data_IF_165715452895
#
_entry.id   IF_165715452895
#
_cell.length_a   1.000
_cell.length_b   1.000
_cell.length_c   1.000
_cell.angle_alpha   90.00
_cell.angle_beta   90.00
_cell.angle_gamma   90.00
#
_symmetry.space_group_name_H-M   'P 1'
#
loop_
_entity.id
_entity.type
_entity.pdbx_description
1 polymer ?
#
# COMPACT_ATOMS: atom_id res chain seq x y z
N UNK A 1 7.60 -28.61 -6.73
CA UNK A 1 6.86 -28.70 -5.13
C UNK A 1 7.84 -29.78 -4.50
N UNK A 2 7.90 -31.24 -4.28
CA UNK A 2 8.05 -31.71 -3.40
C UNK A 2 9.85 -31.68 -3.51
N UNK A 3 10.25 -31.19 -4.82
CA UNK A 3 11.71 -31.02 -4.58
C UNK A 3 12.31 -30.05 -4.27
N UNK A 4 11.42 -28.44 -3.91
CA UNK A 4 12.03 -27.41 -2.85
C UNK A 4 12.41 -27.83 -1.65
N UNK A 5 12.81 -27.64 -0.77
CA UNK A 5 13.39 -27.72 0.75
C UNK A 5 12.53 -27.00 1.75
N UNK A 6 11.75 -27.34 1.81
CA UNK A 6 10.90 -26.56 2.32
C UNK A 6 11.19 -26.49 3.83
N UNK A 7 11.63 -27.24 4.66
CA UNK A 7 11.89 -27.45 6.04
C UNK A 7 12.92 -26.36 6.26
N UNK A 8 13.74 -26.00 5.07
CA UNK A 8 14.84 -24.70 5.37
C UNK A 8 14.25 -23.63 5.85
N UNK A 9 12.72 -23.26 5.52
CA UNK A 9 12.01 -22.36 4.99
C UNK A 9 10.89 -22.02 6.61
N UNK A 10 10.34 -22.90 6.57
CA UNK A 10 9.12 -23.72 7.26
C UNK A 10 9.57 -24.72 8.49
N UNK A 11 9.47 -23.72 9.87
CA UNK A 11 9.26 -24.64 11.36
C UNK A 11 8.61 -25.80 10.89
N UNK A 12 8.46 -26.84 12.04
CA UNK A 12 7.43 -28.05 11.79
C UNK A 12 6.00 -27.41 12.17
N UNK A 13 6.01 -26.09 12.86
CA UNK A 13 5.02 -25.89 13.77
C UNK A 13 4.30 -25.14 12.58
N UNK A 14 4.92 -24.55 12.00
CA UNK A 14 4.52 -23.65 10.89
C UNK A 14 2.95 -23.41 10.23
N UNK A 15 2.11 -22.70 10.61
CA UNK A 15 0.96 -22.61 9.68
C UNK A 15 1.67 -22.04 7.90
N UNK A 16 0.95 -22.54 7.48
CA UNK A 16 1.22 -22.45 5.93
C UNK A 16 0.04 -22.21 5.18
N UNK A 17 -0.91 -21.50 4.90
CA UNK A 17 -2.38 -21.66 4.20
C UNK A 17 -1.81 -21.24 2.70
N UNK A 18 -2.35 -21.89 1.51
CA UNK A 18 -2.08 -22.21 0.34
C UNK A 18 -3.17 -21.04 -0.77
N UNK A 19 -2.49 -20.08 -1.24
CA UNK A 19 -3.75 -19.28 -2.00
C UNK A 19 -2.70 -19.27 -3.29
N UNK A 20 -3.47 -18.63 -4.52
CA UNK A 20 -3.44 -18.16 -5.84
C UNK A 20 -4.22 -18.12 -6.63
N UNK A 21 -3.43 -17.86 -8.01
CA UNK A 21 -4.39 -17.78 -9.10
C UNK A 21 -4.02 -18.40 -10.38
N UNK A 22 -4.78 -18.50 -11.29
CA UNK A 22 -4.52 -19.38 -12.79
C UNK A 22 -5.35 -18.35 -13.62
N UNK A 23 -4.38 -17.59 -15.00
CA UNK A 23 -4.94 -17.17 -15.47
C UNK A 23 -4.27 -17.50 -17.39
N UNK A 24 -5.28 -17.78 -18.16
CA UNK A 24 -4.61 -18.40 -19.43
C UNK A 24 -4.09 -19.88 -19.40
N UNK A 25 -4.51 -20.72 -18.26
CA UNK A 25 -3.91 -22.05 -18.06
C UNK A 25 -4.63 -22.96 -18.24
N UNK A 26 -4.20 -23.96 -18.62
CA UNK A 26 -4.98 -25.22 -18.76
C UNK A 26 -5.89 -25.83 -16.96
N UNK A 27 -5.19 -25.44 -15.86
CA UNK A 27 -5.02 -25.83 -14.53
C UNK A 27 -6.13 -24.66 -13.90
N UNK A 28 -7.81 -24.27 -14.36
CA UNK A 28 -8.06 -23.65 -13.72
C UNK A 28 -8.84 -23.60 -12.48
N UNK A 29 -8.66 -24.66 -11.99
CA UNK A 29 -9.29 -24.67 -10.85
C UNK A 29 -8.44 -24.45 -9.12
N UNK A 30 -8.78 -23.38 -8.80
CA UNK A 30 -8.25 -22.87 -8.18
C UNK A 30 -8.05 -23.76 -6.88
N UNK A 31 -9.14 -24.61 -6.25
CA UNK A 31 -8.73 -24.84 -5.38
C UNK A 31 -8.47 -26.38 -5.35
N UNK A 32 -8.71 -27.02 -6.34
CA UNK A 32 -7.77 -28.41 -6.70
C UNK A 32 -6.07 -28.28 -6.48
N UNK A 33 -5.65 -26.90 -7.50
CA UNK A 33 -4.28 -26.38 -7.33
C UNK A 33 -3.49 -25.93 -6.15
N UNK A 34 -4.98 -25.43 -4.79
CA UNK A 34 -4.53 -25.32 -3.67
C UNK A 34 -3.60 -26.45 -3.00
N UNK A 35 -4.81 -27.37 -3.14
CA UNK A 35 -4.72 -28.84 -2.53
C UNK A 35 -3.52 -29.49 -2.54
N UNK A 36 -3.45 -29.51 -4.03
CA UNK A 36 -2.26 -30.39 -4.87
C UNK A 36 -0.87 -29.93 -4.18
N UNK A 37 -1.05 -28.30 -3.97
CA UNK A 37 -0.03 -27.75 -3.58
C UNK A 37 0.70 -27.83 -2.18
N UNK A 38 -0.34 -28.01 -1.42
CA UNK A 38 -0.28 -28.25 0.09
C UNK A 38 -0.01 -29.67 0.38
N UNK A 39 -0.38 -30.76 -0.37
CA UNK A 39 -0.33 -31.91 0.32
C UNK A 39 0.79 -32.13 -0.64
N UNK A 40 2.01 -31.48 -1.50
CA UNK A 40 3.11 -31.64 -2.15
C UNK A 40 4.47 -31.18 -0.82
N UNK A 41 3.39 -29.94 -0.52
CA UNK A 41 4.62 -29.21 0.74
C UNK A 41 4.41 -30.25 2.19
N UNK A 42 3.20 -30.71 2.28
CA UNK A 42 3.19 -31.42 3.67
C UNK A 42 3.83 -32.74 3.69
N UNK A 43 3.78 -33.50 2.58
CA UNK A 43 4.62 -34.29 2.39
C UNK A 43 6.46 -34.32 2.42
N UNK A 44 6.55 -32.64 2.01
CA UNK A 44 7.96 -32.48 2.19
C UNK A 44 8.46 -32.32 3.32
N UNK A 45 7.40 -31.50 4.34
CA UNK A 45 8.07 -31.03 5.22
C UNK A 45 8.03 -32.01 6.76
N UNK A 46 6.74 -33.73 6.31
CA UNK A 46 7.00 -34.31 7.32
C UNK A 46 8.02 -35.33 7.22
N UNK A 47 8.94 -35.22 5.89
CA UNK A 47 10.03 -35.95 5.74
C UNK A 47 11.15 -35.18 6.08
N UNK A 48 11.27 -33.79 5.56
CA UNK A 48 12.18 -33.03 6.50
C UNK A 48 12.23 -33.27 7.79
N UNK A 49 11.32 -32.84 8.34
CA UNK A 49 11.38 -33.03 10.00
C UNK A 49 10.81 -34.04 11.19
N UNK A 50 11.15 -35.12 9.79
CA UNK A 50 11.33 -36.41 10.33
C UNK A 50 9.69 -36.67 11.62
N UNK A 51 9.22 -36.08 11.07
CA UNK A 51 7.99 -36.03 11.70
C UNK A 51 6.47 -36.39 10.96
N UNK A 52 5.74 -36.79 11.77
CA UNK A 52 4.06 -37.42 11.16
C UNK A 52 2.96 -36.42 11.17
N UNK A 53 3.27 -35.80 12.19
CA UNK A 53 2.33 -34.64 12.34
C UNK A 53 2.62 -32.65 12.57
N UNK A 54 2.00 -32.29 11.78
CA UNK A 54 2.58 -30.80 11.52
C UNK A 54 1.34 -29.72 12.00
N UNK A 55 1.57 -29.36 13.26
CA UNK A 55 0.39 -28.95 13.95
C UNK A 55 -0.37 -27.69 13.78
N UNK A 56 0.72 -26.87 12.70
CA UNK A 56 0.24 -25.53 12.04
C UNK A 56 -0.23 -24.50 13.28
N UNK A 57 0.32 -24.68 14.52
CA UNK A 57 -0.15 -23.87 15.33
C UNK A 57 1.17 -22.71 15.85
N UNK A 58 1.73 -22.56 14.97
CA UNK A 58 3.26 -21.69 14.91
C UNK A 58 2.62 -20.14 14.01
N UNK A 59 4.10 -19.46 13.40
CA UNK A 59 3.68 -18.54 13.02
C UNK A 59 3.59 -18.79 11.08
N UNK A 60 2.60 -17.66 10.85
CA UNK A 60 1.95 -17.93 9.37
C UNK A 60 3.05 -17.53 8.33
N UNK A 61 3.58 -19.07 7.77
CA UNK A 61 4.07 -18.38 6.64
C UNK A 61 3.25 -18.39 5.22
N UNK A 62 2.57 -17.88 4.61
CA UNK A 62 1.49 -17.80 3.38
C UNK A 62 2.51 -18.17 2.25
N UNK A 63 1.76 -19.46 1.77
CA UNK A 63 2.51 -20.13 0.16
C UNK A 63 1.28 -19.36 -0.79
N UNK A 64 1.99 -18.93 -1.79
CA UNK A 64 1.41 -18.44 -2.99
C UNK A 64 1.39 -18.89 -4.27
N UNK A 65 0.78 -19.19 -5.11
CA UNK A 65 1.03 -19.41 -6.53
C UNK A 65 0.15 -18.82 -7.55
N UNK A 66 1.12 -18.61 -8.90
CA UNK A 66 0.62 -18.07 -9.47
C UNK A 66 0.57 -18.70 -11.12
N UNK A 67 -0.33 -19.74 -11.28
CA UNK A 67 -0.52 -20.15 -13.08
C UNK A 67 -0.75 -18.84 -14.28
N UNK A 68 0.30 -18.73 -14.86
CA UNK A 68 0.16 -18.07 -15.88
C UNK A 68 1.08 -18.88 -17.35
N UNK A 69 0.01 -18.98 -18.05
CA UNK A 69 0.34 -19.55 -19.58
C UNK A 69 1.32 -20.54 -19.29
N UNK A 70 -0.07 -21.95 -17.99
CA UNK A 70 0.82 -23.44 -17.94
C UNK A 70 2.59 -22.77 -17.50
N UNK A 71 2.91 -21.89 -17.07
CA UNK A 71 4.09 -22.12 -15.92
C UNK A 71 3.31 -21.63 -14.89
N UNK A 72 3.32 -22.82 -13.50
CA UNK A 72 3.14 -22.16 -11.93
C UNK A 72 4.55 -21.41 -11.33
N UNK A 73 4.18 -20.18 -11.39
CA UNK A 73 5.33 -19.47 -10.39
C UNK A 73 4.83 -19.71 -8.76
N UNK A 74 5.43 -20.21 -7.64
CA UNK A 74 5.46 -20.55 -5.57
C UNK A 74 6.73 -19.04 -5.62
N UNK A 75 5.31 -18.53 -4.37
CA UNK A 75 6.14 -17.61 -3.64
C UNK A 75 5.14 -17.75 -2.20
N UNK A 76 6.78 -17.65 -1.56
CA UNK A 76 6.56 -17.46 -0.17
C UNK A 76 5.64 -15.42 0.01
N UNK A 77 4.80 -14.95 0.53
CA UNK A 77 4.57 -13.70 1.36
C UNK A 77 5.43 -13.13 2.43
N UNK A 78 6.01 -12.68 2.09
CA UNK A 78 7.03 -11.31 3.09
C UNK A 78 6.20 -10.51 3.36
N UNK A 79 5.08 -10.06 2.68
CA UNK A 79 4.48 -8.87 2.56
C UNK A 79 3.15 -8.74 3.93
N UNK A 80 2.71 -9.75 3.85
CA UNK A 80 1.42 -9.90 4.50
C UNK A 80 0.70 -9.54 4.22
N UNK A 81 0.01 -7.89 5.15
CA UNK A 81 -1.11 -6.89 4.50
C UNK A 81 -0.30 -6.15 3.03
N UNK A 82 -1.55 -6.12 2.61
CA UNK A 82 -1.07 -5.30 1.15
C UNK A 82 -0.30 -4.11 1.52
N UNK A 83 0.53 -3.95 0.84
CA UNK A 83 1.83 -2.21 0.34
C UNK A 83 1.17 -1.18 0.68
N UNK A 84 -0.11 -0.99 0.02
CA UNK A 84 -0.98 0.06 0.35
C UNK A 84 -1.31 0.54 1.86
N UNK A 85 -1.26 -0.49 2.71
CA UNK A 85 -1.54 -0.27 4.11
C UNK A 85 -0.38 0.44 4.90
N UNK A 86 0.10 1.53 4.60
CA UNK A 86 1.34 2.12 5.26
C UNK A 86 1.55 2.13 6.48
N UNK A 87 0.38 2.39 7.26
CA UNK A 87 0.14 2.13 8.87
C UNK A 87 -0.13 3.82 9.03
N UNK A 88 -0.36 4.93 8.62
CA UNK A 88 -0.79 5.86 9.03
C UNK A 88 -2.29 6.09 8.79
N UNK A 89 -2.97 5.49 8.28
CA UNK A 89 -4.22 5.53 8.51
C UNK A 89 -5.19 4.79 9.14
N UNK A 90 -5.78 5.02 10.24
CA UNK A 90 -6.76 4.36 11.01
C UNK A 90 -7.96 4.05 10.57
N UNK A 91 -8.68 5.28 10.51
CA UNK A 91 -9.99 5.31 9.86
C UNK A 91 -10.10 5.73 8.08
N UNK A 92 -10.70 4.77 7.54
CA UNK A 92 -10.95 5.16 6.14
C UNK A 92 -12.17 6.04 6.04
N UNK A 93 -12.30 6.76 5.26
CA UNK A 93 -13.82 7.06 4.68
C UNK A 93 -13.91 6.21 3.15
N UNK A 94 -15.19 6.05 3.41
CA UNK A 94 -15.74 5.11 2.48
C UNK A 94 -15.05 5.27 1.13
N UNK A 95 -14.83 3.69 0.54
CA UNK A 95 -13.72 3.86 -0.59
C UNK A 95 -12.48 4.53 -0.48
N UNK A 96 -11.60 5.19 0.01
CA UNK A 96 -10.37 6.09 -0.19
C UNK A 96 -9.20 5.63 -1.42
N UNK A 97 -8.97 6.48 -1.79
CA UNK A 97 -7.65 6.43 -3.01
C UNK A 97 -6.48 5.46 -2.28
N UNK A 98 -6.27 4.33 -3.15
CA UNK A 98 -5.36 3.63 -2.63
C UNK A 98 -3.96 4.16 -2.46
N UNK A 99 -2.72 4.34 -1.53
CA UNK A 99 -1.63 4.51 -1.08
C UNK A 99 -0.30 4.33 -2.17
N UNK A 100 -0.55 3.16 -2.35
CA UNK A 100 0.12 2.60 -3.52
C UNK A 100 -0.16 3.56 -4.96
N UNK A 101 -1.12 3.40 -4.91
CA UNK A 101 -2.35 3.94 -6.79
C UNK A 101 -1.43 5.85 -6.12
N UNK A 102 -1.79 6.28 -5.47
CA UNK A 102 -1.44 7.81 -4.47
C UNK A 102 -0.01 8.12 -4.87
N UNK A 103 1.20 7.26 -4.53
CA UNK A 103 2.50 6.89 -4.74
C UNK A 103 2.99 7.25 -6.29
N UNK A 104 2.02 6.67 -6.92
CA UNK A 104 2.37 6.34 -8.56
C UNK A 104 1.81 7.53 -9.25
N UNK A 105 0.73 8.39 -8.79
CA UNK A 105 0.22 9.83 -9.57
C UNK A 105 1.44 11.09 -8.93
N UNK A 106 1.85 10.73 -8.00
CA UNK A 106 2.76 11.33 -7.74
C UNK A 106 4.36 11.50 -7.97
N UNK A 107 4.10 9.97 -8.81
CA UNK A 107 5.55 9.59 -9.39
C UNK A 107 5.12 10.38 -10.72
N UNK A 108 4.09 9.73 -11.84
CA UNK A 108 3.74 10.59 -12.70
C UNK A 108 3.83 11.82 -12.87
N UNK A 109 2.78 12.98 -11.44
CA UNK A 109 3.03 14.03 -11.23
C UNK A 109 4.85 14.70 -11.16
N UNK A 110 5.69 13.96 -11.15
CA UNK A 110 7.21 14.15 -10.76
C UNK A 110 7.81 15.02 -10.23
N UNK A 111 6.68 14.77 -9.14
CA UNK A 111 6.87 15.28 -7.39
C UNK A 111 8.50 15.59 -7.18
N UNK A 112 9.11 16.47 -6.48
CA UNK A 112 10.52 16.70 -6.37
C UNK A 112 10.70 17.57 -4.86
N UNK A 113 11.71 17.27 -4.39
CA UNK A 113 11.92 17.95 -3.28
C UNK A 113 11.48 19.25 -3.00
N UNK A 114 11.34 20.36 -3.81
CA UNK A 114 11.06 21.05 -3.88
C UNK A 114 9.60 21.51 -4.49
N UNK A 115 8.96 21.27 -4.75
CA UNK A 115 7.57 21.07 -5.23
C UNK A 115 6.60 21.31 -4.50
N UNK A 116 5.81 22.23 -5.08
CA UNK A 116 4.73 22.63 -4.50
C UNK A 116 3.70 22.22 -5.10
N UNK A 117 2.76 21.45 -4.31
CA UNK A 117 1.36 20.51 -4.63
C UNK A 117 0.45 21.07 -3.94
N UNK A 118 -0.90 21.36 -5.07
CA UNK A 118 -2.02 21.01 -4.37
C UNK A 118 -3.02 20.06 -5.01
N UNK A 119 -4.15 20.10 -3.89
CA UNK A 119 -5.38 19.27 -4.40
C UNK A 119 -6.40 19.84 -4.08
N UNK A 120 -7.44 20.30 -4.63
CA UNK A 120 -8.71 20.91 -4.78
C UNK A 120 -10.01 19.46 -4.00
N UNK A 121 -9.88 18.61 -3.75
CA UNK A 121 -10.55 17.54 -3.55
C UNK A 121 -9.78 16.36 -2.81
N UNK A 122 -9.13 16.96 -1.50
CA UNK A 122 -7.80 16.06 -1.41
C UNK A 122 -8.72 14.84 -0.17
N UNK A 123 -9.73 15.20 0.24
CA UNK A 123 -10.50 14.14 1.51
C UNK A 123 -9.52 13.43 2.54
N UNK A 124 -9.21 12.44 2.78
CA UNK A 124 -8.18 12.22 3.93
C UNK A 124 -6.79 12.41 3.48
N UNK A 125 -6.34 13.47 2.24
CA UNK A 125 -5.27 14.00 2.29
C UNK A 125 -3.88 12.67 1.57
N UNK A 126 -4.99 11.43 1.09
CA UNK A 126 -3.89 10.59 1.05
C UNK A 126 -2.65 10.89 -0.47
N UNK A 127 -3.14 11.48 -1.43
CA UNK A 127 -2.35 12.49 -2.68
C UNK A 127 -0.94 13.13 -2.48
N UNK A 128 -1.45 13.87 -1.35
CA UNK A 128 -0.50 14.77 -1.07
C UNK A 128 0.16 13.96 0.44
N UNK A 129 0.29 12.95 1.33
CA UNK A 129 0.41 12.26 1.73
C UNK A 129 1.80 11.60 1.29
N UNK A 130 1.06 11.38 0.44
CA UNK A 130 2.07 10.12 -0.66
C UNK A 130 3.52 11.23 -1.11
N UNK A 131 2.59 12.16 -1.63
CA UNK A 131 3.51 13.37 -2.08
C UNK A 131 4.84 13.69 -1.25
N UNK A 132 4.52 13.88 -0.10
CA UNK A 132 5.26 14.47 1.15
C UNK A 132 6.51 13.51 0.98
N UNK A 133 5.69 12.71 1.37
CA UNK A 133 6.64 10.93 1.77
C UNK A 133 7.55 10.80 1.07
N UNK A 134 7.32 10.69 -0.79
CA UNK A 134 8.59 10.68 -1.49
C UNK A 134 9.35 12.11 -1.79
N UNK A 135 8.68 13.21 -1.58
CA UNK A 135 9.54 14.72 -1.35
C UNK A 135 10.86 13.92 -0.42
N UNK A 136 10.20 14.04 0.76
CA UNK A 136 10.88 14.01 2.07
C UNK A 136 11.79 12.24 1.49
N UNK A 137 11.63 11.70 0.84
CA UNK A 137 12.37 10.36 1.17
C UNK A 137 12.07 9.32 2.19
N UNK A 138 10.74 9.60 2.79
CA UNK A 138 9.96 9.08 3.76
C UNK A 138 10.04 7.81 3.21
N UNK A 139 10.87 6.47 3.80
CA UNK A 139 10.30 4.75 3.34
C UNK A 139 8.70 4.69 3.85
N UNK A 140 7.98 4.14 2.80
CA UNK A 140 6.66 3.92 3.26
C UNK A 140 6.75 2.43 3.81
N UNK A 141 7.28 1.58 4.41
CA UNK A 141 7.45 0.76 5.02
C UNK A 141 7.55 0.89 6.36
N UNK A 142 8.27 1.97 6.87
CA UNK A 142 8.36 2.18 7.99
C UNK A 142 7.40 2.26 9.11
N UNK A 143 5.79 2.68 9.05
CA UNK A 143 4.82 2.62 9.74
C UNK A 143 4.29 1.43 10.31
N UNK A 144 4.85 0.05 9.78
CA UNK A 144 3.84 -1.27 8.89
C UNK A 144 4.82 -2.42 9.32
N UNK A 145 4.05 -3.34 9.61
CA UNK A 145 4.89 -4.74 9.98
C UNK A 145 4.95 -5.46 8.69
N UNK A 146 5.68 -6.44 8.27
CA UNK A 146 5.57 -7.35 7.03
C UNK A 146 5.74 -9.12 7.89
N UNK A 147 5.08 -9.75 7.19
CA UNK A 147 4.97 -11.15 7.56
C UNK A 147 6.38 -11.78 7.92
N UNK A 148 7.70 -11.12 7.19
CA UNK A 148 8.49 -11.93 7.19
C UNK A 148 9.43 -11.56 8.47
N UNK A 149 8.57 -10.55 9.02
CA UNK A 149 9.57 -9.79 10.33
C UNK A 149 9.22 -10.99 11.75
N UNK A 150 8.64 -12.23 11.43
CA UNK A 150 8.49 -13.11 11.91
C UNK A 150 8.72 -14.61 11.45
N UNK A 151 9.72 -14.50 10.44
CA UNK A 151 10.01 -15.73 9.64
C UNK A 151 11.63 -15.88 10.51
N UNK A 152 11.44 -17.47 10.68
CA UNK A 152 12.58 -17.81 11.64
C UNK A 152 14.12 -17.75 10.98
N UNK A 153 13.98 -17.52 9.27
CA UNK A 153 15.19 -17.78 8.64
C UNK A 153 15.50 -16.16 8.35
N UNK A 154 14.92 -14.77 8.61
CA UNK A 154 15.05 -13.63 8.72
C UNK A 154 15.67 -13.28 9.93
N UNK A 155 17.28 -12.91 10.27
CA UNK A 155 17.02 -12.33 11.53
C UNK A 155 16.80 -11.15 11.77
N UNK A 156 15.83 -11.19 12.96
CA UNK A 156 15.26 -9.59 13.83
C UNK A 156 16.04 -8.38 13.47
N UNK A 157 17.26 -8.80 13.64
CA UNK A 157 18.55 -7.31 13.79
C UNK A 157 18.72 -6.92 12.03
N UNK A 158 18.20 -7.70 11.52
CA UNK A 158 18.19 -6.74 9.58
C UNK A 158 16.90 -6.47 9.94
N UNK A 159 16.09 -6.05 10.35
CA UNK A 159 15.23 -5.64 10.21
C UNK A 159 14.87 -4.02 11.22
N UNK A 160 15.82 -4.22 12.25
CA UNK A 160 16.17 -2.90 12.59
C UNK A 160 16.79 -1.99 12.16
N UNK A 161 18.02 -3.05 11.52
CA UNK A 161 19.10 -2.18 10.87
C UNK A 161 18.42 -1.21 9.51
N UNK A 162 17.73 -1.79 8.85
CA UNK A 162 17.46 -1.48 7.56
C UNK A 162 16.00 -0.27 7.67
N UNK A 163 15.18 -0.07 9.16
CA UNK A 163 14.74 0.96 9.33
C UNK A 163 15.42 1.66 10.36
N UNK A 164 16.74 1.57 10.39
CA UNK A 164 17.52 2.76 11.32
C UNK A 164 17.63 3.31 9.97
N UNK A 165 18.14 2.85 9.09
CA UNK A 165 19.08 2.99 7.60
C UNK A 165 18.00 4.24 7.15
N UNK A 166 16.56 3.75 7.07
CA UNK A 166 15.52 4.23 6.31
C UNK A 166 15.06 5.59 6.60
N UNK A 167 15.19 5.50 8.17
CA UNK A 167 15.09 6.55 8.78
C UNK A 167 16.34 7.44 8.86
N UNK A 168 17.38 7.25 8.87
CA UNK A 168 18.50 8.42 8.22
C UNK A 168 19.19 8.87 6.83
N UNK A 169 17.97 8.17 6.28
CA UNK A 169 18.18 8.86 4.57
C UNK A 169 17.04 9.90 4.38
N UNK A 170 16.22 9.68 5.32
CA UNK A 170 14.85 10.81 5.16
C UNK A 170 15.11 12.24 5.47
N UNK A 171 14.27 12.74 4.27
CA UNK A 171 14.97 14.13 4.48
C UNK A 171 14.06 15.59 4.57
N UNK A 172 13.99 15.43 6.23
CA UNK A 172 12.76 15.96 6.62
C UNK A 172 13.23 18.17 6.19
N UNK A 173 13.88 18.77 6.23
CA UNK A 173 14.54 19.75 5.71
C UNK A 173 14.81 20.20 3.71
N UNK A 174 13.13 19.91 3.36
CA UNK A 174 13.39 19.91 2.32
C UNK A 174 12.35 21.55 1.78
N UNK A 175 12.58 21.94 0.77
CA UNK A 175 11.60 23.16 0.15
C UNK A 175 9.99 22.58 -0.67
N UNK A 176 9.61 21.42 0.09
CA UNK A 176 8.30 20.61 -0.18
C UNK A 176 7.25 20.95 0.36
N UNK A 177 6.38 21.98 -0.16
CA UNK A 177 4.89 22.03 0.24
C UNK A 177 3.54 21.56 -0.29
N UNK A 178 3.21 20.98 0.32
CA UNK A 178 1.04 20.77 -0.06
C UNK A 178 0.27 21.62 1.01
N UNK A 179 -0.77 21.42 0.10
CA UNK A 179 -2.26 21.93 0.10
C UNK A 179 -2.89 21.80 -0.26
N UNK A 180 -4.07 20.81 0.88
CA UNK A 180 -5.31 20.36 0.31
C UNK A 180 -6.59 21.10 0.93
N UNK A 181 -7.34 21.19 -0.05
CA UNK A 181 -8.31 21.56 0.04
C UNK A 181 -9.91 20.42 0.15
N UNK A 182 -11.00 20.53 1.03
CA UNK A 182 -11.99 19.96 0.92
C UNK A 182 -13.24 20.78 1.25
N UNK A 183 -14.43 20.61 0.94
CA UNK A 183 -15.91 21.37 1.21
C UNK A 183 -16.08 20.76 2.37
N UNK A 184 -16.00 19.56 2.49
CA UNK A 184 -16.08 18.46 4.36
C UNK A 184 -15.37 18.70 5.05
N UNK A 185 -15.60 19.72 6.33
CA UNK A 185 -14.91 19.72 7.42
C UNK A 185 -14.39 18.31 8.27
N UNK A 186 -15.27 17.48 8.01
CA UNK A 186 -14.40 16.20 8.58
C UNK A 186 -13.31 15.29 7.74
N UNK A 187 -13.29 15.50 6.23
CA UNK A 187 -12.07 14.84 5.54
C UNK A 187 -11.04 15.81 5.87
N UNK A 188 -11.26 17.35 6.08
CA UNK A 188 -10.38 18.10 6.63
C UNK A 188 -9.66 17.97 7.90
N UNK A 189 -9.93 17.45 9.07
CA UNK A 189 -10.02 16.91 10.39
C UNK A 189 -9.42 15.54 9.81
N UNK A 190 -9.45 14.97 8.94
CA UNK A 190 -9.03 13.26 9.07
C UNK A 190 -7.83 13.46 8.23
N UNK A 191 -7.75 14.09 7.37
CA UNK A 191 -6.42 14.55 6.59
C UNK A 191 -5.01 15.11 7.26
N UNK A 192 -5.28 16.29 8.42
CA UNK A 192 -4.92 16.56 9.43
C UNK A 192 -4.19 15.19 10.39
N UNK A 193 -5.04 14.36 10.86
CA UNK A 193 -4.76 13.33 11.47
C UNK A 193 -4.09 12.24 10.97
N UNK A 194 -4.10 12.15 9.51
CA UNK A 194 -3.30 11.34 8.83
C UNK A 194 -1.68 11.74 8.41
N UNK A 195 -1.60 12.83 8.10
CA UNK A 195 -0.65 14.03 7.68
C UNK A 195 0.12 13.95 9.10
N UNK A 196 -0.19 13.82 10.42
CA UNK A 196 0.58 13.44 11.68
C UNK A 196 0.75 12.25 11.46
N UNK A 197 0.22 11.36 11.70
CA UNK A 197 0.30 9.82 12.03
C UNK A 197 1.88 9.50 10.88
N UNK A 198 1.61 10.21 9.32
CA UNK A 198 2.15 10.09 8.33
C UNK A 198 3.86 10.29 9.05
N UNK A 199 3.86 11.38 9.59
CA UNK A 199 4.71 12.38 10.38
C UNK A 199 5.23 13.14 9.12
N UNK A 200 4.21 14.35 8.18
CA UNK A 200 4.39 14.64 7.49
C UNK A 200 3.78 15.80 7.04
N UNK A 201 3.13 16.56 8.38
CA UNK A 201 2.64 17.72 9.01
C UNK A 201 2.92 18.76 9.06
N UNK A 202 3.70 18.78 8.67
CA UNK A 202 5.13 20.30 8.71
C UNK A 202 5.17 20.55 7.26
N UNK A 203 4.71 19.84 5.96
CA UNK A 203 4.50 19.89 5.01
C UNK A 203 3.74 19.81 4.08
N UNK A 204 2.10 19.97 4.82
CA UNK A 204 0.99 19.20 4.15
C UNK A 204 0.17 19.96 5.47
N UNK A 205 -0.60 21.05 4.37
CA UNK A 205 -1.68 22.09 4.94
C UNK A 205 -2.96 21.80 4.79
N UNK A 206 -3.75 21.12 5.03
CA UNK A 206 -5.42 20.95 4.78
C UNK A 206 -6.33 22.06 5.29
N UNK A 207 -7.12 22.89 4.52
CA UNK A 207 -8.21 23.75 4.84
C UNK A 207 -9.63 23.07 4.31
N UNK A 208 -10.23 24.16 4.76
CA UNK A 208 -11.95 23.63 4.57
C UNK A 208 -12.26 24.92 3.38
N UNK A 209 -12.37 24.60 2.01
CA UNK A 209 -12.38 25.63 0.53
C UNK A 209 -13.51 24.90 0.57
N UNK A 210 -14.19 25.66 -0.79
CA UNK A 210 -15.28 24.68 -1.99
C UNK A 210 -13.54 25.43 -2.77
N UNK A 211 -14.27 24.19 -4.07
CA UNK A 211 -13.56 23.92 -5.49
C UNK A 211 -13.86 25.54 -6.02
N UNK A 212 -14.90 26.01 -5.84
CA UNK A 212 -15.15 27.29 -6.90
C UNK A 212 -14.43 28.00 -6.62
N UNK A 213 -13.72 28.16 -5.26
CA UNK A 213 -12.60 29.01 -5.06
C UNK A 213 -11.75 28.97 -5.26
N UNK A 214 -11.13 27.84 -5.60
CA UNK A 214 -10.08 27.15 -6.02
C UNK A 214 -8.97 28.13 -6.94
N UNK A 215 -7.71 28.17 -7.32
CA UNK A 215 -7.24 29.27 -7.82
C UNK A 215 -5.63 28.46 -7.72
N UNK A 216 -5.32 27.62 -8.80
CA UNK A 216 -3.70 26.87 -8.69
C UNK A 216 -3.04 28.42 -8.09
N UNK A 217 -1.57 28.12 -7.30
CA UNK A 217 -0.83 28.78 -7.15
C UNK A 217 0.04 28.91 -7.76
N UNK A 218 0.94 29.80 -8.51
CA UNK A 218 1.65 30.17 -9.65
C UNK A 218 3.20 28.82 -9.50
N UNK A 219 3.19 27.75 -10.39
CA UNK A 219 4.09 26.39 -10.65
C UNK A 219 3.93 25.43 -9.74
N UNK A 220 2.76 25.33 -9.58
CA UNK A 220 1.99 24.54 -8.04
C UNK A 220 1.67 23.47 -9.33
N UNK A 221 1.95 21.82 -8.77
CA UNK A 221 1.32 20.35 -9.70
C UNK A 221 0.16 20.23 -8.99
N UNK A 222 -0.63 20.36 -9.85
CA UNK A 222 -2.16 19.68 -9.35
C UNK A 222 -2.38 18.32 -9.43
N UNK A 223 -2.38 17.97 -8.21
CA UNK A 223 -2.61 16.15 -8.55
C UNK A 223 -4.23 16.36 -7.71
N UNK A 224 -4.58 15.48 -8.41
CA UNK A 224 -6.22 15.84 -7.74
C UNK A 224 -7.13 14.04 -8.36
N UNK A 225 -7.86 13.81 -7.38
CA UNK A 225 -8.99 12.90 -7.60
C UNK A 225 -10.40 13.06 -6.92
N UNK A 226 -10.73 13.96 -7.80
CA UNK A 226 -11.90 14.73 -7.84
C UNK A 226 -13.58 13.76 -7.75
N UNK A 227 -14.41 13.76 -6.88
CA UNK A 227 -15.67 12.58 -7.24
C UNK A 227 -16.42 12.32 -8.46
N UNK A 228 -16.70 11.33 -8.56
CA UNK A 228 -17.00 10.94 -10.04
C UNK A 228 -18.10 9.46 -9.31
N UNK A 229 -19.05 9.50 -10.88
CA UNK A 229 -19.59 8.19 -10.46
C UNK A 229 -20.91 8.62 -9.92
N UNK A 230 -20.84 6.81 -8.70
CA UNK A 230 -22.02 6.82 -7.38
C UNK A 230 -21.50 7.76 -6.34
N UNK A 231 -20.75 8.28 -5.95
CA UNK A 231 -20.09 9.19 -4.72
C UNK A 231 -20.74 10.67 -5.12
N UNK A 232 -21.57 11.39 -6.50
CA UNK A 232 -22.36 12.50 -6.49
C UNK A 232 -23.80 11.79 -6.48
N UNK A 233 -25.34 12.44 -5.59
CA UNK A 233 -26.28 12.47 -5.76
C UNK A 233 -26.90 12.58 -6.79
N UNK A 234 -26.35 13.48 -7.53
CA UNK A 234 -26.83 13.60 -9.36
C UNK A 234 -25.92 13.72 -10.39
N UNK A 235 -26.06 13.79 -11.17
CA UNK A 235 -25.33 13.56 -13.10
C UNK A 235 -24.80 14.96 -12.54
N UNK A 236 -26.07 16.09 -12.64
CA UNK A 236 -25.50 17.49 -12.42
C UNK A 236 -24.88 17.79 -11.52
N UNK A 237 -24.43 17.68 -10.13
CA UNK A 237 -23.25 17.84 -9.37
C UNK A 237 -22.11 17.14 -9.45
N UNK A 238 -22.27 16.42 -10.42
CA UNK A 238 -21.14 15.63 -11.05
C UNK A 238 -20.24 16.20 -11.97
N UNK A 239 -21.05 17.13 -12.87
CA UNK A 239 -20.56 17.89 -13.89
C UNK A 239 -19.45 18.81 -13.72
N UNK A 240 -20.36 19.88 -12.31
CA UNK A 240 -19.84 21.27 -12.10
C UNK A 240 -18.66 20.86 -11.34
N UNK A 241 -17.76 20.12 -10.30
CA UNK A 241 -16.26 19.90 -10.20
C UNK A 241 -15.70 19.63 -11.55
N UNK A 242 -16.10 18.57 -12.41
CA UNK A 242 -14.95 18.11 -13.44
C UNK A 242 -15.02 19.56 -14.55
N UNK A 243 -16.10 20.93 -14.86
CA UNK A 243 -15.95 22.02 -15.78
C UNK A 243 -14.71 22.80 -14.84
N UNK A 244 -14.59 22.40 -13.49
CA UNK A 244 -13.50 23.74 -12.86
C UNK A 244 -12.24 22.93 -13.13
N UNK A 245 -11.66 21.95 -13.22
CA UNK A 245 -10.92 21.71 -13.45
C UNK A 245 -10.30 21.49 -14.88
N UNK A 246 -11.11 21.95 -16.15
CA UNK A 246 -10.76 21.66 -17.49
C UNK A 246 -10.96 23.14 -17.77
N UNK A 247 -11.47 23.76 -16.79
CA UNK A 247 -11.11 25.47 -17.59
C UNK A 247 -10.07 26.36 -17.37
N UNK A 248 -9.17 25.81 -16.40
CA UNK A 248 -7.79 26.52 -16.63
C UNK A 248 -6.40 26.08 -16.44
N UNK A 249 -6.12 25.26 -18.06
CA UNK A 249 -5.10 24.83 -17.89
C UNK A 249 -3.99 25.87 -18.76
#
# INVERSE_FOLDING_TARGET
MYSIPWEEFLPADAAFPVTGSSLNSQLTSIPACQSVIKKAVVKRLMKGHRTTVLPESGVEYKVRFMLRKNVCEIMLDTTGEGLHKRGYRRNAMEAPLRETLAATIADLGRVRRDSLVEDPFCGSGTLLIEAAQKAMNIAPGLKRRFAAERYSFVPASLWAEQRQKALAESKLDVGFEAFGYDIDPAAVALANANAKLAGVEKRCHFEVADVADFAAKQEAIVLTNPPYGERMSTIEGAAKPVSYTHLRA
#
